data_IF_704345421467
#
_entry.id   IF_704345421467
#
_cell.length_a   1.000
_cell.length_b   1.000
_cell.length_c   1.000
_cell.angle_alpha   90.00
_cell.angle_beta   90.00
_cell.angle_gamma   90.00
#
_symmetry.space_group_name_H-M   'P 1'
#
loop_
_entity.id
_entity.type
_entity.pdbx_description
1 polymer ?
#
# COMPACT_ATOMS: atom_id res chain seq x y z
N UNK A 1 -39.51 43.13 4.92
CA UNK A 1 -39.64 41.59 4.70
C UNK A 1 -39.32 41.00 3.58
N UNK A 2 -38.83 41.59 2.32
CA UNK A 2 -37.87 40.83 1.78
C UNK A 2 -36.67 40.73 1.55
N UNK A 3 -35.58 41.08 2.73
CA UNK A 3 -34.68 41.08 3.57
C UNK A 3 -34.38 39.68 4.13
N UNK A 4 -35.74 39.24 4.89
CA UNK A 4 -35.96 38.11 5.69
C UNK A 4 -36.17 36.90 4.63
N UNK A 5 -36.74 36.66 3.63
CA UNK A 5 -36.64 36.05 3.03
C UNK A 5 -35.35 35.69 2.07
N UNK A 6 -34.55 36.60 1.89
CA UNK A 6 -32.67 36.30 1.35
C UNK A 6 -31.96 35.62 2.68
N UNK A 7 -32.11 36.10 3.49
CA UNK A 7 -31.45 35.22 4.77
C UNK A 7 -32.21 33.96 4.99
N UNK A 8 -32.56 33.66 4.98
CA UNK A 8 -33.34 32.45 5.35
C UNK A 8 -33.00 31.29 3.86
N UNK A 9 -33.49 31.82 2.61
CA UNK A 9 -32.71 30.83 1.83
C UNK A 9 -31.29 30.76 1.22
N UNK A 10 -30.74 31.68 2.37
CA UNK A 10 -29.18 31.66 2.33
C UNK A 10 -28.61 30.57 3.56
N UNK A 11 -29.36 30.46 4.51
CA UNK A 11 -29.00 29.41 5.72
C UNK A 11 -30.04 28.31 5.78
N UNK A 12 -30.93 28.20 4.42
CA UNK A 12 -31.32 27.01 4.11
C UNK A 12 -29.96 26.12 2.96
N UNK A 13 -29.27 27.11 2.47
CA UNK A 13 -28.95 26.70 1.31
C UNK A 13 -27.38 26.27 2.19
N UNK A 14 -26.75 27.04 2.79
CA UNK A 14 -25.56 26.31 4.00
C UNK A 14 -26.32 25.25 4.80
N UNK A 15 -27.13 24.77 5.19
CA UNK A 15 -27.60 23.42 5.81
C UNK A 15 -26.98 22.27 4.72
N UNK A 16 -27.56 22.72 3.34
CA UNK A 16 -27.05 21.54 2.81
C UNK A 16 -25.78 20.75 2.25
N UNK A 17 -24.94 21.84 2.38
CA UNK A 17 -23.81 21.64 2.40
C UNK A 17 -23.23 20.82 3.54
N UNK A 18 -23.43 20.72 4.56
CA UNK A 18 -22.84 19.88 5.72
C UNK A 18 -23.31 18.34 5.38
N UNK A 19 -24.01 18.00 4.98
CA UNK A 19 -24.83 16.22 4.75
C UNK A 19 -23.99 15.79 3.62
N UNK A 20 -23.22 16.29 3.20
CA UNK A 20 -22.44 15.47 2.33
C UNK A 20 -20.98 14.95 2.55
N UNK A 21 -21.43 13.69 4.03
CA UNK A 21 -20.55 12.82 4.39
C UNK A 21 -20.18 11.77 3.38
N UNK A 22 -19.06 12.21 2.38
CA UNK A 22 -18.85 10.58 1.39
C UNK A 22 -18.34 9.56 2.24
N UNK A 23 -19.46 8.33 1.82
CA UNK A 23 -19.31 6.82 2.79
C UNK A 23 -18.09 6.46 1.77
N UNK A 24 -16.81 6.47 2.87
CA UNK A 24 -15.56 5.49 2.19
C UNK A 24 -16.17 3.98 2.39
N UNK A 25 -16.10 3.49 1.14
CA UNK A 25 -16.83 1.90 0.67
C UNK A 25 -15.36 1.65 1.84
N UNK A 26 -15.93 0.19 2.75
CA UNK A 26 -14.74 -0.01 3.59
C UNK A 26 -14.20 -1.26 3.11
N UNK A 27 -14.33 -1.57 1.71
CA UNK A 27 -13.56 -2.40 0.74
C UNK A 27 -12.43 -1.39 0.44
N UNK A 28 -12.03 -0.11 0.08
CA UNK A 28 -11.21 1.13 -0.11
C UNK A 28 -10.36 0.84 0.96
N UNK A 29 -10.29 0.52 2.11
CA UNK A 29 -9.77 0.52 3.47
C UNK A 29 -8.24 -0.53 3.68
N UNK A 30 -7.41 -0.61 3.56
CA UNK A 30 -6.29 -1.40 3.45
C UNK A 30 -6.42 -2.00 4.80
N UNK A 31 -5.86 -3.29 4.70
CA UNK A 31 -6.06 -4.63 6.30
C UNK A 31 -4.87 -4.04 7.31
N UNK A 32 -5.50 -3.47 8.54
CA UNK A 32 -4.25 -3.56 9.58
C UNK A 32 -3.07 -4.56 9.48
N UNK A 33 -1.96 -3.82 9.84
CA UNK A 33 -0.67 -4.82 9.73
C UNK A 33 -0.64 -5.86 10.52
N UNK A 34 -1.23 -5.56 11.74
CA UNK A 34 -1.74 -7.00 12.67
C UNK A 34 -2.38 -7.79 12.44
N UNK A 35 -3.00 -7.73 11.27
CA UNK A 35 -3.90 -8.56 10.68
C UNK A 35 -3.30 -9.54 9.56
N UNK A 36 -2.34 -9.10 9.34
CA UNK A 36 -1.76 -9.46 7.95
C UNK A 36 -0.70 -11.29 8.47
N UNK A 37 -0.55 -12.05 7.66
CA UNK A 37 0.85 -12.68 7.96
C UNK A 37 1.93 -11.73 8.03
N UNK A 38 2.42 -12.30 9.07
CA UNK A 38 3.87 -12.26 9.31
C UNK A 38 4.82 -11.97 8.05
N UNK A 39 4.61 -10.66 7.62
CA UNK A 39 5.59 -10.74 6.08
C UNK A 39 6.70 -9.89 5.66
N UNK A 40 6.94 -9.33 7.49
CA UNK A 40 8.53 -8.01 7.45
C UNK A 40 9.44 -9.40 7.33
N UNK A 41 10.68 -8.85 7.27
CA UNK A 41 12.24 -9.96 7.54
C UNK A 41 12.48 -9.49 5.80
N UNK A 42 13.71 -10.07 5.73
CA UNK A 42 14.88 -10.05 4.45
C UNK A 42 13.91 -11.11 3.56
N UNK A 43 13.64 -10.75 2.08
CA UNK A 43 13.41 -11.14 1.14
C UNK A 43 14.44 -11.11 0.12
N UNK A 44 14.47 -12.14 -0.61
CA UNK A 44 15.24 -12.26 -2.19
C UNK A 44 14.88 -12.50 -3.41
N UNK A 45 14.95 -10.95 -3.94
CA UNK A 45 14.20 -10.86 -5.15
C UNK A 45 15.17 -11.40 -6.23
N UNK A 46 14.81 -12.19 -6.81
CA UNK A 46 15.78 -12.97 -8.15
C UNK A 46 15.11 -12.14 -9.78
N UNK A 47 15.81 -11.31 -9.93
CA UNK A 47 15.34 -10.75 -11.29
C UNK A 47 16.74 -10.31 -11.96
N UNK A 48 16.51 -10.92 -13.04
CA UNK A 48 17.69 -10.87 -14.49
C UNK A 48 19.00 -11.14 -14.83
N UNK A 49 19.14 -12.38 -13.65
CA UNK A 49 19.87 -13.13 -13.36
C UNK A 49 20.80 -13.14 -12.28
N UNK A 50 20.42 -11.61 -11.74
CA UNK A 50 20.51 -11.13 -9.84
C UNK A 50 19.88 -11.53 -8.59
N UNK A 51 20.39 -11.35 -7.64
CA UNK A 51 19.71 -11.82 -6.72
C UNK A 51 19.68 -10.09 -5.81
N UNK A 52 18.56 -9.87 -5.34
CA UNK A 52 18.63 -8.19 -4.68
C UNK A 52 17.80 -8.49 -3.39
N UNK A 53 18.57 -7.89 -2.33
CA UNK A 53 17.83 -8.82 -1.07
C UNK A 53 17.35 -7.27 -0.56
N UNK A 54 15.10 -7.59 -0.28
CA UNK A 54 14.93 -6.47 0.38
C UNK A 54 14.49 -6.80 1.37
N UNK A 55 15.33 -6.19 2.72
CA UNK A 55 14.40 -6.27 4.10
C UNK A 55 13.24 -5.12 4.22
N UNK A 56 12.02 -6.29 4.73
CA UNK A 56 10.80 -5.56 4.67
C UNK A 56 10.74 -4.73 6.07
N UNK A 57 10.25 -3.58 6.55
CA UNK A 57 10.05 -3.38 7.82
C UNK A 57 8.62 -2.63 7.61
N UNK A 58 7.36 -3.50 7.90
CA UNK A 58 6.07 -3.05 7.98
C UNK A 58 6.07 -1.88 9.24
N UNK A 59 6.11 -1.98 10.45
CA UNK A 59 6.12 -1.14 11.75
C UNK A 59 6.77 0.17 10.74
N UNK A 60 7.57 0.59 10.32
CA UNK A 60 8.24 1.74 9.34
C UNK A 60 7.43 1.81 8.58
N UNK A 61 6.65 1.51 7.92
CA UNK A 61 5.98 1.56 6.33
C UNK A 61 7.24 1.47 5.24
N UNK A 62 8.65 0.95 5.40
CA UNK A 62 9.79 0.78 4.91
C UNK A 62 10.55 -0.18 3.95
N UNK A 63 11.16 -0.45 2.80
CA UNK A 63 11.81 -1.67 2.58
C UNK A 63 13.02 -0.85 2.26
N UNK A 64 14.26 -2.00 2.68
CA UNK A 64 15.24 -1.50 2.32
C UNK A 64 16.20 -2.23 1.31
N UNK A 65 16.42 -1.64 -0.02
CA UNK A 65 16.77 -2.37 -1.14
C UNK A 65 18.54 -2.87 -1.27
N UNK A 66 18.91 -4.21 -0.88
CA UNK A 66 20.45 -4.28 -1.09
C UNK A 66 20.96 -3.42 0.43
N UNK A 67 19.95 -3.25 1.52
CA UNK A 67 20.91 -2.35 2.35
C UNK A 67 20.75 -0.69 2.37
N UNK A 68 20.14 -0.27 1.47
CA UNK A 68 19.78 0.91 1.21
C UNK A 68 18.90 1.55 1.47
N UNK A 69 18.04 2.29 2.19
CA UNK A 69 16.95 2.82 2.28
C UNK A 69 16.78 4.10 0.79
N UNK A 70 15.64 3.37 0.27
CA UNK A 70 15.14 3.47 -1.25
C UNK A 70 13.98 3.02 -1.47
N UNK A 71 12.90 2.18 -1.07
CA UNK A 71 11.74 1.88 -1.24
C UNK A 71 10.36 2.14 0.08
N UNK A 72 9.55 2.96 -0.14
CA UNK A 72 8.94 2.92 0.71
C UNK A 72 7.47 1.69 0.67
N UNK A 73 6.68 1.08 1.86
CA UNK A 73 5.83 0.43 2.08
C UNK A 73 4.69 1.15 2.12
N UNK A 74 3.59 0.40 1.16
CA UNK A 74 2.39 0.86 0.96
C UNK A 74 1.44 -0.41 0.86
N UNK A 75 0.35 -0.50 1.98
CA UNK A 75 -0.79 -1.12 2.15
C UNK A 75 -1.74 -0.76 1.02
N UNK A 76 -2.33 -1.47 0.25
CA UNK A 76 -3.80 -1.46 -0.51
C UNK A 76 -4.75 -2.25 0.49
N UNK A 77 -5.53 -2.84 -0.18
CA UNK A 77 -7.12 -3.38 -0.32
C UNK A 77 -6.72 -4.19 -0.51
N UNK A 78 -6.11 -4.77 -1.90
CA UNK A 78 -5.73 -6.13 -2.39
C UNK A 78 -4.17 -6.73 -2.14
N UNK A 79 -3.36 -5.84 -1.74
CA UNK A 79 -2.21 -5.77 -1.81
C UNK A 79 -1.13 -5.26 -1.11
N UNK A 80 0.26 -5.50 -1.74
CA UNK A 80 1.72 -5.00 -1.10
C UNK A 80 1.95 -4.24 -1.78
N UNK A 81 2.06 -2.84 -2.04
CA UNK A 81 2.78 -1.88 -3.02
C UNK A 81 4.02 -1.27 -2.78
N UNK A 82 5.24 -1.83 -3.31
CA UNK A 82 6.54 -1.12 -3.05
C UNK A 82 6.45 -0.47 -4.11
N UNK A 83 7.50 1.06 -3.71
CA UNK A 83 7.45 2.50 -4.48
C UNK A 83 8.53 3.11 -3.97
N UNK A 84 9.35 3.71 -4.71
CA UNK A 84 10.65 4.43 -4.51
C UNK A 84 10.49 5.87 -3.29
N UNK A 85 10.63 6.15 -2.30
CA UNK A 85 10.60 7.11 -1.24
C UNK A 85 10.30 8.33 -2.34
N UNK A 86 11.34 8.82 -4.04
CA UNK A 86 11.17 9.84 -4.30
C UNK A 86 10.59 9.48 -5.40
N UNK A 87 9.08 8.75 -5.50
CA UNK A 87 8.54 8.62 -6.81
C UNK A 87 7.31 7.58 -6.60
N UNK A 88 6.50 8.79 -7.24
CA UNK A 88 4.84 7.79 -7.36
C UNK A 88 4.81 6.22 -7.71
N UNK A 89 5.94 5.73 -8.99
CA UNK A 89 5.97 4.94 -9.47
C UNK A 89 6.25 3.55 -9.05
N UNK A 90 5.20 2.67 -8.64
CA UNK A 90 4.91 1.68 -8.37
C UNK A 90 6.21 0.90 -9.13
N UNK A 91 7.02 0.43 -7.93
CA UNK A 91 7.89 -0.79 -8.44
C UNK A 91 7.69 -2.13 -8.91
N UNK A 92 6.99 -2.47 -6.98
CA UNK A 92 6.58 -3.72 -6.99
C UNK A 92 5.25 -3.90 -6.53
N UNK A 93 4.43 -5.08 -6.80
CA UNK A 93 3.39 -5.32 -6.49
C UNK A 93 3.08 -6.59 -6.32
N UNK A 94 2.82 -6.92 -5.09
CA UNK A 94 2.11 -8.24 -4.34
C UNK A 94 1.00 -8.94 -4.06
N UNK A 95 0.39 -9.30 -4.67
CA UNK A 95 -0.92 -9.65 -4.17
C UNK A 95 -1.21 -10.26 -2.48
N UNK A 96 -2.01 -9.87 -1.60
CA UNK A 96 -2.28 -10.67 -0.80
C UNK A 96 -2.74 -12.50 -0.84
N UNK A 97 -3.33 -12.39 -1.49
CA UNK A 97 -3.93 -13.88 -2.27
C UNK A 97 -2.82 -14.96 -2.38
N UNK A 98 -1.50 -14.25 -3.24
CA UNK A 98 -0.62 -14.98 -3.58
C UNK A 98 0.82 -14.61 -2.59
N UNK A 99 0.77 -14.68 -1.68
CA UNK A 99 1.89 -14.08 -0.43
C UNK A 99 1.14 -15.65 0.52
N UNK A 100 2.54 -16.68 -0.09
CA UNK A 100 3.15 -17.56 1.35
C UNK A 100 3.69 -17.35 2.21
N UNK A 101 3.90 -17.69 3.33
CA UNK A 101 5.26 -17.86 3.84
C UNK A 101 6.30 -17.64 3.79
N UNK A 102 7.06 -18.55 2.58
CA UNK A 102 8.09 -18.77 1.97
C UNK A 102 8.57 -18.28 0.79
N UNK A 103 7.50 -17.95 0.22
CA UNK A 103 7.49 -17.26 -0.91
C UNK A 103 6.71 -16.53 -1.17
N UNK A 104 6.25 -15.04 -2.14
CA UNK A 104 5.37 -14.21 -2.63
C UNK A 104 5.63 -14.02 -4.38
N UNK A 105 4.91 -14.20 -4.96
CA UNK A 105 4.96 -13.92 -6.48
C UNK A 105 4.09 -12.94 -6.53
N UNK A 106 4.96 -11.99 -7.44
CA UNK A 106 3.91 -10.49 -8.00
C UNK A 106 4.75 -9.85 -8.72
N UNK A 107 4.96 -7.98 -9.48
CA UNK A 107 5.21 -8.11 -10.39
C UNK A 107 6.16 -6.98 -9.76
N UNK A 108 7.20 -6.86 -10.79
CA UNK A 108 8.06 -5.55 -10.07
C UNK A 108 8.81 -5.22 -11.86
N UNK A 109 8.42 -3.88 -12.05
CA UNK A 109 8.68 -3.06 -13.16
C UNK A 109 8.06 -3.53 -14.29
N UNK A 110 6.67 -4.20 -13.86
CA UNK A 110 6.00 -4.26 -14.94
C UNK A 110 6.48 -6.54 -15.58
N UNK A 111 7.26 -7.04 -14.71
CA UNK A 111 7.64 -8.21 -14.90
C UNK A 111 6.88 -9.08 -13.73
N UNK A 112 6.54 -10.59 -13.98
CA UNK A 112 6.70 -11.27 -13.12
C UNK A 112 7.97 -11.54 -12.00
N UNK A 113 7.76 -11.73 -11.27
CA UNK A 113 9.19 -12.19 -10.03
C UNK A 113 8.29 -12.69 -8.70
N UNK A 114 9.81 -13.49 -8.57
CA UNK A 114 9.72 -14.34 -7.12
C UNK A 114 10.06 -13.54 -6.19
N UNK A 115 9.45 -13.46 -4.68
CA UNK A 115 10.31 -13.20 -3.44
C UNK A 115 10.51 -14.49 -2.75
N UNK A 116 12.11 -14.99 -2.32
CA UNK A 116 12.03 -15.92 -1.84
C UNK A 116 12.30 -15.27 -0.09
N UNK A 117 11.95 -15.75 1.11
CA UNK A 117 12.59 -15.73 2.22
C UNK A 117 13.99 -16.27 2.24
N UNK A 118 14.31 -15.15 2.82
CA UNK A 118 16.09 -15.30 3.18
C UNK A 118 16.01 -16.45 4.45
N UNK A 119 16.65 -17.37 3.72
CA UNK A 119 16.77 -18.57 4.98
C UNK A 119 15.51 -19.79 4.41
N UNK A 120 15.21 -19.55 3.74
CA UNK A 120 13.62 -20.92 3.66
C UNK A 120 14.18 -21.95 2.62
N UNK A 121 15.50 -21.50 1.62
CA UNK A 121 16.52 -22.50 0.89
C UNK A 121 16.89 -23.57 2.01
N UNK A 122 16.47 -24.59 1.89
CA UNK A 122 16.86 -25.93 2.50
C UNK A 122 17.61 -26.15 1.62
#
# INVERSE_FOLDING_TARGET
MRHQIVYISFFLLLFFFVHCTEKKNPADTAPEISKLPAFGGEWVLEWENKTHSLDIQPEENKVLWNGEDGLSLELDSVGIRLKPSDEETIKGYFLYSDLKPKSWIGTWENRVVRLIRKGSKE
#
